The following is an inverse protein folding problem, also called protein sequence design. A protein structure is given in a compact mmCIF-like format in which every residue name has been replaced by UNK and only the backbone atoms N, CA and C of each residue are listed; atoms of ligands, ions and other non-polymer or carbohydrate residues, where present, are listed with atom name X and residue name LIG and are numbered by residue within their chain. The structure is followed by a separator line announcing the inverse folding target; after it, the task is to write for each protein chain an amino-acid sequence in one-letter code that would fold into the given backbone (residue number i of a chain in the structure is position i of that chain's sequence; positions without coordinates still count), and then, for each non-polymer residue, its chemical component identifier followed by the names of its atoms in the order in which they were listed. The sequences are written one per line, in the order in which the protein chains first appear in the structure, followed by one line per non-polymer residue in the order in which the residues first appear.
data_IF_632454726821
#
_entry.id   IF_632454726821
#
_cell.length_a   1.000
_cell.length_b   1.000
_cell.length_c   1.000
_cell.angle_alpha   90.00
_cell.angle_beta   90.00
_cell.angle_gamma   90.00
#
_symmetry.space_group_name_H-M   'P 1'
#
loop_
_entity.id
_entity.type
_entity.pdbx_description
1 polymer ?
#
# COMPACT_ATOMS: atom_id res chain seq x y z
N UNK A 1 -2.03 -29.32 54.59
CA UNK A 1 -2.55 -30.18 53.20
C UNK A 1 -3.90 -28.74 52.84
N UNK A 2 -3.43 -27.83 52.19
CA UNK A 2 -4.04 -26.86 51.25
C UNK A 2 -3.13 -25.86 50.62
N UNK A 3 -2.98 -26.10 49.44
CA UNK A 3 -1.74 -25.23 48.70
C UNK A 3 -2.59 -24.40 47.79
N UNK A 4 -2.15 -23.39 48.10
CA UNK A 4 -2.94 -21.74 47.43
C UNK A 4 -1.67 -21.70 46.08
N UNK A 5 -2.69 -21.92 44.94
CA UNK A 5 -2.08 -21.76 43.83
C UNK A 5 -2.96 -21.46 42.93
N UNK A 6 -2.66 -20.62 41.88
CA UNK A 6 -2.18 -19.80 40.47
C UNK A 6 -4.00 -19.22 40.15
N UNK A 7 -3.94 -17.59 39.96
CA UNK A 7 -3.83 -17.05 38.70
C UNK A 7 -2.78 -16.69 37.90
N UNK A 8 -2.28 -16.61 36.55
CA UNK A 8 -3.43 -15.65 36.16
C UNK A 8 -3.60 -15.99 34.63
N UNK A 9 -4.67 -15.15 34.15
CA UNK A 9 -4.19 -14.44 32.49
C UNK A 9 -4.51 -15.13 31.62
N UNK A 10 -6.14 -15.27 30.93
CA UNK A 10 -6.38 -15.63 29.36
C UNK A 10 -6.54 -14.19 28.77
N UNK A 11 -5.78 -13.15 28.76
CA UNK A 11 -5.54 -12.48 27.53
C UNK A 11 -4.61 -12.15 26.63
N UNK A 12 -4.30 -13.49 25.87
CA UNK A 12 -3.45 -13.55 25.10
C UNK A 12 -4.40 -13.93 23.43
N UNK A 13 -5.16 -13.45 22.82
CA UNK A 13 -5.57 -13.68 21.19
C UNK A 13 -5.36 -12.48 20.78
N UNK A 14 -4.72 -11.57 20.58
CA UNK A 14 -4.23 -10.46 19.84
C UNK A 14 -2.63 -10.66 19.30
N UNK A 15 -2.77 -10.62 17.42
CA UNK A 15 -1.90 -10.42 17.21
C UNK A 15 -0.50 -11.33 16.54
N UNK A 16 -0.99 -11.75 15.70
CA UNK A 16 -0.03 -12.63 14.84
C UNK A 16 0.16 -12.74 12.94
N UNK A 17 0.03 -12.05 12.94
CA UNK A 17 0.43 -11.81 11.03
C UNK A 17 1.59 -10.89 11.08
N UNK A 18 2.44 -10.48 11.86
CA UNK A 18 3.41 -9.71 12.07
C UNK A 18 4.68 -10.65 11.21
N UNK A 19 4.78 -11.79 11.11
CA UNK A 19 5.68 -11.98 10.87
C UNK A 19 6.18 -12.40 9.14
N UNK A 20 4.98 -12.23 8.60
CA UNK A 20 5.25 -12.20 7.09
C UNK A 20 6.26 -10.92 6.29
N UNK A 21 5.50 -9.32 7.44
CA UNK A 21 6.80 -8.26 6.93
C UNK A 21 8.15 -8.39 7.09
N UNK A 22 8.81 -9.40 7.54
CA UNK A 22 10.16 -9.28 7.54
C UNK A 22 11.21 -10.31 6.73
N UNK A 23 10.45 -10.84 5.33
CA UNK A 23 11.57 -11.61 4.32
C UNK A 23 11.04 -10.40 3.30
N UNK A 24 11.83 -9.83 2.58
CA UNK A 24 13.86 -9.89 2.97
C UNK A 24 14.19 -8.47 2.59
N UNK A 25 15.46 -8.13 3.26
CA UNK A 25 16.06 -7.03 3.08
C UNK A 25 17.11 -6.39 1.94
N UNK A 26 16.48 -6.52 0.78
CA UNK A 26 17.31 -6.68 -0.26
C UNK A 26 17.18 -4.96 -1.07
N UNK A 27 18.08 -4.27 -0.26
CA UNK A 27 18.18 -2.75 -1.04
C UNK A 27 17.99 -1.10 -0.27
N UNK A 28 18.08 -1.35 0.91
CA UNK A 28 18.60 0.41 1.07
C UNK A 28 17.49 1.58 0.46
N UNK A 29 16.86 1.16 -0.05
CA UNK A 29 15.12 2.49 -0.71
C UNK A 29 14.26 1.76 0.12
N UNK A 30 13.52 2.66 1.10
CA UNK A 30 12.17 1.72 2.11
C UNK A 30 11.04 1.42 0.31
N UNK A 31 10.50 0.20 0.86
CA UNK A 31 9.68 -0.05 -0.24
C UNK A 31 8.36 0.79 -0.10
N UNK A 32 8.35 1.33 0.65
CA UNK A 32 7.17 2.18 1.24
C UNK A 32 7.67 3.80 0.34
N UNK A 33 9.18 4.06 0.61
CA UNK A 33 9.81 5.31 -0.21
C UNK A 33 9.19 5.41 -1.68
N UNK A 34 9.78 3.85 -2.24
CA UNK A 34 9.27 3.63 -3.74
C UNK A 34 8.37 3.62 -3.92
N UNK A 35 6.63 3.17 -3.60
CA UNK A 35 5.76 3.79 -3.42
C UNK A 35 5.24 4.80 -3.81
N UNK A 36 5.48 5.88 -2.84
CA UNK A 36 5.18 7.39 -2.78
C UNK A 36 6.07 7.80 -4.05
N UNK A 37 6.88 7.58 -4.31
CA UNK A 37 7.53 7.83 -5.91
C UNK A 37 7.48 7.51 -6.50
N UNK A 38 6.75 6.50 -7.17
CA UNK A 38 5.60 5.83 -8.16
C UNK A 38 4.06 6.60 -8.00
N UNK A 39 3.90 7.20 -7.02
CA UNK A 39 2.59 8.44 -7.06
C UNK A 39 3.11 9.00 -7.71
N UNK A 40 4.00 9.99 -7.08
CA UNK A 40 4.43 11.38 -7.46
C UNK A 40 4.76 11.36 -9.19
N UNK A 41 5.17 9.82 -9.88
CA UNK A 41 5.64 9.87 -10.97
C UNK A 41 4.47 9.86 -11.99
N UNK A 42 3.32 8.96 -10.81
CA UNK A 42 1.58 8.95 -11.98
C UNK A 42 1.14 10.23 -11.63
N UNK A 43 1.36 10.76 -10.35
CA UNK A 43 0.85 12.52 -10.48
C UNK A 43 1.11 13.44 -11.86
N UNK A 44 2.42 13.37 -11.43
CA UNK A 44 3.26 14.10 -12.39
C UNK A 44 2.65 13.86 -13.74
N UNK A 45 2.70 12.80 -13.99
CA UNK A 45 1.70 12.17 -15.69
C UNK A 45 0.65 12.47 -16.13
N UNK A 46 -0.46 12.30 -14.95
CA UNK A 46 -1.39 13.03 -15.18
C UNK A 46 -2.08 14.38 -15.20
N UNK A 47 -0.89 15.25 -14.43
CA UNK A 47 -0.83 17.04 -15.08
C UNK A 47 -0.16 17.10 -16.61
N UNK A 48 0.64 16.12 -16.71
CA UNK A 48 1.43 16.59 -18.09
C UNK A 48 0.15 15.83 -19.31
N UNK A 49 -0.44 15.39 -18.60
CA UNK A 49 -1.47 14.76 -19.82
C UNK A 49 -1.05 13.70 -20.36
N UNK A 50 -0.31 12.84 -19.81
CA UNK A 50 0.55 11.92 -20.07
C UNK A 50 -0.29 10.51 -19.66
N UNK A 51 -0.78 9.78 -21.07
CA UNK A 51 -1.34 8.90 -20.27
C UNK A 51 -0.64 7.47 -20.31
N UNK A 52 0.54 7.29 -20.97
CA UNK A 52 1.81 6.45 -21.10
C UNK A 52 2.40 6.69 -19.80
N UNK A 53 2.57 7.27 -19.25
CA UNK A 53 3.22 7.67 -18.33
C UNK A 53 2.76 7.40 -17.05
N UNK A 54 1.46 8.08 -17.10
CA UNK A 54 0.58 7.49 -16.07
C UNK A 54 0.48 6.21 -15.47
N UNK A 55 0.08 5.15 -16.70
CA UNK A 55 -0.42 4.07 -17.25
C UNK A 55 0.94 3.13 -16.31
N UNK A 56 1.94 3.62 -16.92
CA UNK A 56 3.32 2.97 -16.86
C UNK A 56 3.47 2.59 -15.33
N UNK A 57 3.83 4.23 -14.39
CA UNK A 57 3.39 4.13 -13.14
C UNK A 57 2.71 3.08 -12.37
N UNK A 58 1.39 3.22 -12.93
CA UNK A 58 0.64 2.54 -12.30
C UNK A 58 0.51 1.26 -12.47
N UNK A 59 1.04 0.55 -13.61
CA UNK A 59 1.72 -1.28 -13.85
C UNK A 59 2.76 -1.49 -13.01
N UNK A 60 3.55 -0.25 -12.40
CA UNK A 60 4.37 -0.68 -11.46
C UNK A 60 3.83 -0.87 -10.04
N UNK A 61 2.95 0.21 -9.75
CA UNK A 61 2.17 -0.08 -8.28
C UNK A 61 1.68 -1.58 -8.45
N UNK A 62 1.08 -2.11 -9.43
CA UNK A 62 0.63 -3.15 -9.74
C UNK A 62 1.36 -4.33 -9.24
N UNK A 63 2.26 -3.83 -10.43
CA UNK A 63 3.46 -5.22 -10.29
C UNK A 63 4.35 -5.39 -8.80
N UNK A 64 4.63 -4.62 -8.45
CA UNK A 64 4.90 -4.23 -6.73
C UNK A 64 4.12 -4.87 -5.71
N UNK A 65 3.13 -5.18 -6.38
CA UNK A 65 1.46 -5.31 -5.63
C UNK A 65 1.69 -6.87 -4.50
N UNK A 66 2.11 -6.59 -3.45
CA UNK A 66 2.05 -8.22 -2.64
C UNK A 66 0.72 -8.92 -2.83
N UNK A 67 0.11 -9.75 -3.71
CA UNK A 67 -0.90 -10.87 -3.75
C UNK A 67 -1.22 -11.63 -2.77
N UNK A 68 0.25 -11.88 -1.85
CA UNK A 68 -0.23 -12.85 -0.43
C UNK A 68 -0.88 -12.03 0.82
N UNK A 69 -0.77 -11.01 0.56
CA UNK A 69 -1.60 -9.82 1.09
C UNK A 69 -3.43 -10.33 0.99
N UNK A 70 -3.50 -11.39 0.18
CA UNK A 70 -4.77 -11.77 -0.30
C UNK A 70 -5.82 -10.81 -0.44
N UNK A 71 -7.18 -10.44 0.28
CA UNK A 71 -7.93 -9.40 -0.06
C UNK A 71 -7.92 -8.42 -0.15
N UNK A 72 -6.88 -7.59 0.54
CA UNK A 72 -6.01 -6.37 0.40
C UNK A 72 -5.47 -6.13 -0.88
N UNK A 73 -4.80 -6.90 -0.98
CA UNK A 73 -3.88 -6.88 -2.72
C UNK A 73 -5.07 -6.69 -3.77
N UNK A 74 -6.51 -7.69 -3.86
CA UNK A 74 -7.36 -7.36 -4.50
C UNK A 74 -8.06 -6.23 -4.59
N UNK A 75 -8.57 -5.44 -3.24
CA UNK A 75 -9.00 -4.22 -3.17
C UNK A 75 -7.92 -3.25 -3.81
N UNK A 76 -6.42 -2.99 -3.66
CA UNK A 76 -5.57 -2.21 -4.21
C UNK A 76 -5.36 -2.80 -5.64
N UNK A 77 -5.62 -3.81 -5.98
CA UNK A 77 -5.18 -3.84 -7.43
C UNK A 77 -6.98 -3.69 -8.41
N UNK A 78 -8.34 -3.64 -7.55
CA UNK A 78 -8.94 -3.06 -8.21
C UNK A 78 -8.73 -1.42 -8.54
N UNK A 79 -8.50 -1.07 -7.43
CA UNK A 79 -8.32 0.66 -7.53
C UNK A 79 -7.21 1.20 -8.17
N UNK A 80 -6.18 0.56 -8.55
CA UNK A 80 -5.19 0.86 -9.64
C UNK A 80 -5.70 1.02 -10.66
N UNK A 81 -6.09 -0.64 -11.33
CA UNK A 81 -7.02 -1.03 -12.40
C UNK A 81 -8.22 0.27 -12.37
N UNK A 82 -8.78 0.58 -11.59
CA UNK A 82 -9.69 1.62 -11.91
C UNK A 82 -9.06 3.05 -12.26
N UNK A 83 -8.31 3.90 -11.25
CA UNK A 83 -6.94 4.31 -12.02
C UNK A 83 -6.39 4.79 -13.84
N UNK A 84 -6.60 3.60 -13.89
CA UNK A 84 -5.74 3.61 -15.08
C UNK A 84 -6.36 3.61 -16.11
N UNK A 85 -7.82 3.15 -15.93
CA UNK A 85 -8.93 3.19 -17.10
C UNK A 85 -9.52 4.63 -16.86
N UNK A 86 -9.49 5.88 -16.19
CA UNK A 86 -9.66 6.93 -15.92
C UNK A 86 -8.65 7.41 -16.89
N UNK A 87 -7.46 7.20 -16.09
CA UNK A 87 -5.99 7.80 -17.54
C UNK A 87 -6.59 7.24 -18.87
N UNK A 88 -6.69 6.37 -19.08
CA UNK A 88 -7.07 5.72 -20.68
C UNK A 88 -8.30 6.52 -21.26
N UNK A 89 -9.31 7.16 -20.49
CA UNK A 89 -10.56 7.71 -20.77
C UNK A 89 -9.69 8.98 -20.54
N UNK A 90 -8.48 9.78 -20.86
CA UNK A 90 -8.15 11.04 -20.65
C UNK A 90 -8.89 12.02 -19.30
N UNK A 91 -9.54 11.24 -18.09
CA UNK A 91 -9.92 11.39 -16.96
C UNK A 91 -8.73 11.52 -15.87
N UNK A 92 -7.81 12.42 -16.22
CA UNK A 92 -6.61 12.62 -15.36
C UNK A 92 -6.70 13.49 -13.96
N UNK A 93 -8.04 14.12 -14.15
CA UNK A 93 -8.76 14.18 -12.75
C UNK A 93 -9.31 13.91 -11.45
N UNK A 94 -9.86 12.72 -12.72
CA UNK A 94 -10.41 11.94 -11.58
C UNK A 94 -9.83 10.96 -10.90
N UNK A 95 -8.58 10.63 -11.86
CA UNK A 95 -7.74 9.32 -11.17
C UNK A 95 -6.73 9.87 -10.30
N UNK A 96 -6.43 10.99 -10.58
CA UNK A 96 -5.55 12.54 -9.28
C UNK A 96 -6.47 11.92 -8.17
N UNK A 97 -8.15 12.38 -8.23
CA UNK A 97 -9.19 12.82 -6.74
C UNK A 97 -8.87 11.10 -6.53
N UNK A 98 -8.98 10.10 -6.49
CA UNK A 98 -8.48 9.09 -6.32
C UNK A 98 -7.16 9.05 -5.74
N UNK A 99 -6.24 8.82 -6.55
CA UNK A 99 -4.73 8.61 -6.36
C UNK A 99 -4.36 9.53 -5.16
N UNK A 100 -4.68 10.74 -5.08
CA UNK A 100 -4.02 11.70 -4.11
C UNK A 100 -4.16 11.11 -2.69
N UNK A 101 -5.91 10.32 -2.43
CA UNK A 101 -5.93 10.19 -0.86
C UNK A 101 -5.53 8.82 -0.87
N UNK A 102 -5.01 7.87 -1.19
CA UNK A 102 -4.33 6.80 -1.13
C UNK A 102 -3.01 6.92 -1.08
N UNK A 103 -2.48 8.05 -2.02
CA UNK A 103 -0.82 8.44 -1.76
C UNK A 103 -0.73 8.96 -0.70
N UNK A 104 -2.01 9.94 0.37
CA UNK A 104 -1.70 10.18 1.72
C UNK A 104 -2.20 8.95 2.71
N UNK A 105 -2.64 7.81 2.48
CA UNK A 105 -3.09 7.43 3.81
C UNK A 105 -1.74 6.01 3.33
N UNK A 106 -1.09 5.70 2.79
CA UNK A 106 0.58 5.15 2.12
C UNK A 106 1.37 5.97 3.01
N UNK A 107 1.39 7.46 3.03
CA UNK A 107 2.35 8.01 4.15
C UNK A 107 1.82 8.14 4.99
N UNK A 108 0.76 8.20 5.39
CA UNK A 108 0.43 7.86 6.46
C UNK A 108 0.38 6.45 7.58
N UNK A 109 0.41 5.73 6.68
CA UNK A 109 1.07 4.05 7.28
C UNK A 109 2.72 4.05 7.38
N UNK A 110 3.75 4.83 6.40
CA UNK A 110 4.79 4.66 6.55
C UNK A 110 5.33 5.58 7.83
N UNK A 111 4.71 7.07 8.32
CA UNK A 111 4.70 7.11 9.04
C UNK A 111 4.44 6.90 10.37
N UNK A 112 3.54 6.07 10.60
CA UNK A 112 2.85 5.53 12.00
C UNK A 112 3.58 4.42 11.81
N UNK A 113 4.91 3.63 11.51
CA UNK A 113 5.91 2.44 11.38
C UNK A 113 6.92 2.80 12.29
N UNK A 114 7.17 4.16 12.57
CA UNK A 114 8.21 4.37 13.37
C UNK A 114 8.01 4.75 15.12
N UNK A 115 7.12 4.07 15.64
CA UNK A 115 6.51 3.96 16.95
C UNK A 115 6.73 3.14 17.63
#
# INVERSE_FOLDING_TARGET
MGFDSISPGAASMANEPAKAYRTQQVMSASPQKLVLMVFDHIVAGCKARDSKRASSGLATLIDALDFEAGDIATGLFRLYRYAMERVKQNQFDEALAILEPLRDTWAQATLGQGQ
#
